data_IF_514668183471
#
_entry.id   IF_514668183471
#
_cell.length_a   1.000
_cell.length_b   1.000
_cell.length_c   1.000
_cell.angle_alpha   90.00
_cell.angle_beta   90.00
_cell.angle_gamma   90.00
#
_symmetry.space_group_name_H-M   'P 1'
#
loop_
_entity.id
_entity.type
_entity.pdbx_description
1 polymer ?
#
# COMPACT_ATOMS: atom_id res chain seq x y z
N UNK A 1 -7.65 -11.05 -29.49
CA UNK A 1 -7.35 -12.46 -28.56
C UNK A 1 -6.90 -11.56 -27.39
N UNK A 2 -7.88 -11.68 -26.05
CA UNK A 2 -7.84 -11.22 -24.47
C UNK A 2 -6.98 -12.73 -23.94
N UNK A 3 -6.06 -12.28 -23.92
CA UNK A 3 -4.48 -13.28 -23.13
C UNK A 3 -5.61 -13.87 -21.66
N UNK A 4 -5.96 -15.22 -22.00
CA UNK A 4 -6.86 -15.61 -20.39
C UNK A 4 -5.43 -15.81 -19.45
N UNK A 5 -5.35 -14.51 -18.54
CA UNK A 5 -4.24 -14.63 -17.42
C UNK A 5 -5.26 -15.50 -16.44
N UNK A 6 -4.67 -16.98 -16.16
CA UNK A 6 -5.44 -17.84 -14.76
C UNK A 6 -4.86 -16.61 -13.77
N UNK A 7 -5.50 -15.42 -13.78
CA UNK A 7 -5.09 -14.84 -11.93
C UNK A 7 -5.94 -15.77 -11.54
N UNK A 8 -4.93 -16.67 -10.55
CA UNK A 8 -5.07 -16.71 -9.72
C UNK A 8 -5.73 -15.60 -8.83
N UNK A 9 -6.97 -14.94 -8.36
CA UNK A 9 -7.32 -14.09 -7.95
C UNK A 9 -6.94 -14.04 -6.63
N UNK A 10 -6.07 -13.13 -6.28
CA UNK A 10 -5.25 -13.69 -4.48
C UNK A 10 -6.51 -13.66 -3.67
N UNK A 11 -6.95 -14.24 -3.28
CA UNK A 11 -7.72 -14.68 -1.77
C UNK A 11 -7.49 -13.60 -0.69
N UNK A 12 -8.20 -12.55 -0.27
CA UNK A 12 -7.64 -11.49 0.48
C UNK A 12 -8.74 -11.58 1.92
N UNK A 13 -8.20 -11.16 3.07
CA UNK A 13 -8.86 -10.21 4.09
C UNK A 13 -8.84 -9.31 4.39
N UNK A 14 -8.06 -8.60 4.66
CA UNK A 14 -8.09 -7.00 4.16
C UNK A 14 -6.89 -6.52 3.50
N UNK A 15 -7.37 -5.30 3.47
CA UNK A 15 -5.96 -4.60 2.71
C UNK A 15 -6.38 -3.37 3.43
N UNK A 16 -4.95 -2.22 3.84
CA UNK A 16 -4.64 -0.83 4.29
C UNK A 16 -4.09 -0.37 3.42
N UNK A 17 -4.09 1.08 3.05
CA UNK A 17 -3.45 1.99 2.33
C UNK A 17 -2.75 2.85 2.66
N UNK A 18 -1.46 2.57 2.66
CA UNK A 18 0.12 3.20 3.10
C UNK A 18 0.12 4.58 2.26
N UNK A 19 0.55 5.30 2.71
CA UNK A 19 0.63 6.94 1.75
C UNK A 19 1.96 7.46 2.54
N UNK A 20 2.42 7.71 1.08
CA UNK A 20 4.24 9.04 1.74
C UNK A 20 3.56 10.52 1.01
N UNK A 21 2.74 11.17 1.81
CA UNK A 21 2.66 12.43 1.62
C UNK A 21 3.74 13.51 1.49
N UNK A 22 5.07 13.39 1.09
CA UNK A 22 5.77 14.14 1.13
C UNK A 22 5.84 14.39 -0.46
N UNK A 23 5.22 13.53 -1.38
CA UNK A 23 5.25 13.50 -2.81
C UNK A 23 3.91 13.73 -3.64
N UNK A 24 3.60 14.51 -4.71
CA UNK A 24 2.07 15.09 -5.08
C UNK A 24 2.17 14.70 -6.35
N UNK A 25 0.74 13.78 -6.96
CA UNK A 25 -0.41 13.27 -5.67
C UNK A 25 0.75 12.16 -4.56
N UNK A 26 0.19 12.07 -3.54
CA UNK A 26 0.64 10.97 -3.18
C UNK A 26 1.30 9.94 -3.02
N UNK A 27 1.97 9.18 -3.05
CA UNK A 27 2.99 7.47 -3.63
C UNK A 27 2.00 6.74 -2.81
N UNK A 28 1.52 5.75 -3.31
CA UNK A 28 0.36 4.90 -2.63
C UNK A 28 1.27 3.85 -2.48
N UNK A 29 1.17 3.00 -1.25
CA UNK A 29 1.33 0.65 -1.15
C UNK A 29 0.13 0.64 -0.30
N UNK A 30 -0.01 -0.70 -0.50
CA UNK A 30 -1.43 -1.25 -0.28
C UNK A 30 -0.62 -2.58 1.00
N UNK A 31 -0.73 -2.87 1.90
CA UNK A 31 -0.54 -4.10 2.79
C UNK A 31 -1.49 -5.05 2.72
N UNK A 32 -1.64 -5.84 2.14
CA UNK A 32 -2.48 -7.19 2.10
C UNK A 32 -2.31 -8.66 2.77
N UNK A 33 -3.15 -8.85 4.07
CA UNK A 33 -3.52 -9.97 4.31
C UNK A 33 -4.21 -10.94 3.38
N UNK A 34 -3.44 -11.62 3.08
CA UNK A 34 -3.91 -12.47 2.10
C UNK A 34 -4.65 -13.52 3.05
N UNK A 35 -5.14 -14.29 2.29
CA UNK A 35 -5.97 -15.92 3.13
C UNK A 35 -5.33 -16.98 3.37
N UNK A 36 -4.05 -17.22 3.11
CA UNK A 36 -3.02 -17.79 2.91
C UNK A 36 -1.90 -17.88 4.56
N UNK A 37 -2.70 -16.49 4.85
CA UNK A 37 -1.80 -16.05 6.24
C UNK A 37 -0.73 -15.15 5.97
N UNK A 38 -0.42 -15.01 4.87
CA UNK A 38 1.05 -14.06 4.37
C UNK A 38 0.21 -12.86 4.49
N UNK A 39 1.32 -11.17 4.68
CA UNK A 39 1.41 -10.12 4.53
C UNK A 39 2.00 -9.48 3.75
N UNK A 40 1.57 -8.95 2.26
CA UNK A 40 2.15 -8.74 0.89
C UNK A 40 1.91 -6.87 1.49
N UNK A 41 2.98 -6.90 0.82
CA UNK A 41 3.06 -4.80 0.17
C UNK A 41 3.17 -5.03 -1.38
N UNK A 42 2.17 -4.12 -1.93
CA UNK A 42 1.75 -4.73 -3.26
C UNK A 42 2.21 -3.11 -3.79
N UNK A 43 2.70 -2.91 -4.66
CA UNK A 43 3.28 -1.17 -4.87
C UNK A 43 2.02 -1.31 -6.77
N UNK A 44 1.17 -0.66 -6.39
CA UNK A 44 -0.08 -0.09 -7.14
C UNK A 44 0.80 0.30 -8.77
N UNK A 45 1.20 1.15 -8.56
CA UNK A 45 2.10 1.87 -9.79
C UNK A 45 3.08 0.85 -10.33
N UNK A 46 3.40 0.00 -9.87
CA UNK A 46 3.89 -1.13 -10.99
C UNK A 46 3.28 -2.29 -11.03
N UNK A 47 1.95 -2.04 -11.41
CA UNK A 47 0.77 -3.25 -11.72
C UNK A 47 0.88 -4.21 -10.31
N UNK A 48 0.74 -3.43 -9.70
CA UNK A 48 0.33 -4.56 -8.01
C UNK A 48 1.18 -5.56 -7.70
N UNK A 49 2.76 -5.05 -8.10
CA UNK A 49 3.82 -5.83 -7.90
C UNK A 49 4.30 -6.29 -6.41
N UNK A 50 4.49 -7.01 -6.26
CA UNK A 50 4.78 -7.61 -4.33
C UNK A 50 5.82 -7.24 -4.46
N UNK A 51 6.24 -6.16 -3.82
CA UNK A 51 7.97 -5.41 -3.35
C UNK A 51 8.25 -5.70 -1.85
N UNK A 52 7.07 -6.26 -0.69
CA UNK A 52 7.86 -6.98 0.50
C UNK A 52 6.62 -8.10 0.50
N UNK A 53 7.16 -9.60 1.08
CA UNK A 53 6.04 -9.78 2.29
C UNK A 53 6.80 -10.66 3.32
N UNK A 54 5.91 -10.86 4.29
CA UNK A 54 6.14 -11.64 5.62
C UNK A 54 4.91 -12.56 6.40
N UNK A 55 5.40 -12.96 7.35
CA UNK A 55 4.35 -14.00 7.65
C UNK A 55 4.21 -12.89 9.34
N UNK A 56 4.26 -12.03 9.25
CA UNK A 56 3.90 -10.97 10.38
C UNK A 56 3.15 -9.60 10.13
N UNK A 57 2.69 -9.19 9.94
CA UNK A 57 2.16 -7.53 10.31
C UNK A 57 2.66 -6.69 10.74
N UNK A 58 3.45 -7.01 12.10
CA UNK A 58 4.28 -6.12 11.94
C UNK A 58 5.45 -5.83 11.55
N UNK A 59 5.97 -6.75 11.21
CA UNK A 59 6.95 -6.96 9.98
C UNK A 59 6.93 -5.98 8.87
N UNK A 60 6.01 -6.25 8.14
CA UNK A 60 5.16 -5.78 6.92
C UNK A 60 4.71 -3.88 7.37
N UNK A 61 4.88 -4.08 8.38
CA UNK A 61 4.13 -2.44 8.93
C UNK A 61 5.33 -2.01 9.40
N UNK A 62 6.59 -2.25 9.66
CA UNK A 62 7.45 -1.65 9.89
C UNK A 62 8.70 -1.52 8.84
N UNK A 63 8.70 -2.22 8.07
CA UNK A 63 8.72 -1.60 6.62
C UNK A 63 8.53 -0.72 5.93
N UNK A 64 7.16 -0.34 5.84
CA UNK A 64 6.65 0.98 5.68
C UNK A 64 7.06 2.08 6.05
N UNK A 65 7.06 1.58 7.57
CA UNK A 65 7.17 3.17 8.73
C UNK A 65 8.55 3.26 8.43
N UNK A 66 9.83 2.39 7.73
CA UNK A 66 10.96 2.92 7.78
C UNK A 66 11.07 3.82 6.31
N UNK A 67 10.24 4.16 5.71
CA UNK A 67 10.12 4.83 4.47
C UNK A 67 9.02 6.07 4.38
N UNK A 68 8.82 6.43 5.93
CA UNK A 68 8.05 7.59 6.29
C UNK A 68 6.80 7.39 6.22
N UNK A 69 5.92 6.12 5.09
CA UNK A 69 4.50 5.69 4.89
C UNK A 69 3.37 6.15 6.30
N UNK A 70 2.54 6.71 5.74
CA UNK A 70 1.19 6.50 6.88
C UNK A 70 0.16 5.60 6.28
N UNK A 71 -0.13 4.90 7.44
CA UNK A 71 -1.62 4.46 7.46
C UNK A 71 -2.63 5.17 7.16
N UNK A 72 -3.55 5.53 5.78
CA UNK A 72 -4.51 6.28 4.96
C UNK A 72 -5.62 5.72 5.96
N UNK A 73 -7.02 6.35 7.10
CA UNK A 73 -7.92 5.96 7.15
C UNK A 73 -9.46 6.71 6.42
N UNK A 74 -9.22 7.53 5.98
CA UNK A 74 -9.96 9.19 5.65
C UNK A 74 -8.84 9.11 4.31
N UNK A 75 -9.59 10.79 4.21
CA UNK A 75 -9.13 11.40 2.88
C UNK A 75 -7.54 11.90 3.30
N UNK A 76 -6.62 12.48 2.32
CA UNK A 76 -5.64 13.20 2.23
C UNK A 76 -5.87 14.38 1.62
N UNK A 77 -5.81 15.84 1.85
CA UNK A 77 -6.36 17.17 1.12
C UNK A 77 -4.81 17.86 1.57
N UNK A 78 -4.82 18.22 -0.21
CA UNK A 78 -3.21 18.92 0.03
C UNK A 78 -3.50 20.30 0.46
N UNK A 79 -2.66 20.01 1.90
CA UNK A 79 -2.11 21.29 2.63
C UNK A 79 -2.16 22.54 1.60
N UNK A 80 -2.59 23.00 1.62
CA UNK A 80 -2.48 24.69 1.28
C UNK A 80 -0.76 25.21 1.85
N UNK A 81 0.12 25.46 0.75
CA UNK A 81 0.98 26.12 1.09
C UNK A 81 0.61 27.79 1.40
N UNK A 82 0.95 28.65 2.75
CA UNK A 82 0.95 29.52 3.66
C UNK A 82 -0.78 30.05 3.96
N UNK A 83 -0.57 29.91 5.16
CA UNK A 83 -1.26 30.82 6.26
C UNK A 83 0.06 31.21 6.96
N UNK A 84 1.24 31.91 6.46
CA UNK A 84 1.70 32.75 7.11
C UNK A 84 1.11 34.44 6.74
N UNK A 85 0.43 35.16 7.51
CA UNK A 85 0.43 36.33 8.05
C UNK A 85 0.24 36.52 9.28
#
# INVERSE_FOLDING_TARGET
>A
MLQQTSKQETEWEFAEIWVDTLISPPYILMLVKEQSGKFCIHNPAQNYKIIFTSDNYEAAKMWLLEDEYERLNSRILQQDADDKD
#
